data_IF_525493200379
#
_entry.id   IF_525493200379
#
_cell.length_a   1.000
_cell.length_b   1.000
_cell.length_c   1.000
_cell.angle_alpha   90.00
_cell.angle_beta   90.00
_cell.angle_gamma   90.00
#
_symmetry.space_group_name_H-M   'P 1'
#
loop_
_entity.id
_entity.type
_entity.pdbx_description
1 polymer ?
#
# COMPACT_ATOMS: atom_id res chain seq x y z
N UNK A 1 -10.77 8.93 2.09
CA UNK A 1 -10.10 8.54 3.92
C UNK A 1 -8.94 8.70 3.73
N UNK A 2 -8.22 9.04 5.00
CA UNK A 2 -6.71 9.31 5.29
C UNK A 2 -6.88 9.46 6.80
N UNK A 3 -6.14 8.60 6.99
CA UNK A 3 -5.81 8.67 9.00
C UNK A 3 -7.02 9.48 9.84
N UNK A 4 -8.39 9.04 9.28
CA UNK A 4 -9.94 9.60 9.21
C UNK A 4 -10.38 10.78 9.18
N UNK A 5 -9.52 12.09 8.06
CA UNK A 5 -9.84 12.67 7.17
C UNK A 5 -10.25 12.06 6.03
N UNK A 6 -11.06 13.35 5.66
CA UNK A 6 -11.79 13.31 4.33
C UNK A 6 -10.89 14.09 3.44
N UNK A 7 -10.21 13.70 2.38
CA UNK A 7 -9.29 14.84 1.75
C UNK A 7 -9.56 14.02 0.16
N UNK A 8 -9.28 15.32 -0.57
CA UNK A 8 -9.40 15.30 -2.40
C UNK A 8 -7.67 15.28 -2.53
N UNK A 9 -7.22 14.42 -3.79
CA UNK A 9 -6.05 14.07 -3.80
C UNK A 9 -6.00 14.59 -5.74
N UNK A 10 -5.27 14.94 -6.06
CA UNK A 10 -5.45 15.19 -7.71
C UNK A 10 -4.65 15.68 -8.63
N UNK A 11 -4.40 15.24 -9.58
CA UNK A 11 -3.25 15.98 -10.03
C UNK A 11 -3.32 17.08 -11.01
N UNK A 12 -2.88 18.26 -10.79
CA UNK A 12 -2.85 19.45 -11.71
C UNK A 12 -3.05 19.91 -13.24
N UNK A 13 -3.54 20.37 -13.76
CA UNK A 13 -2.49 20.59 -15.48
C UNK A 13 -1.51 20.88 -15.90
N UNK A 14 -0.80 21.21 -14.45
CA UNK A 14 1.09 21.47 -14.64
C UNK A 14 1.09 19.96 -14.12
N UNK A 15 0.71 18.54 -13.85
CA UNK A 15 0.93 17.55 -13.08
C UNK A 15 1.47 17.26 -11.85
N UNK A 16 1.13 18.52 -10.92
CA UNK A 16 1.42 18.60 -9.93
C UNK A 16 0.51 17.71 -8.87
N UNK A 17 1.03 16.94 -7.74
CA UNK A 17 -0.06 16.60 -7.08
C UNK A 17 -0.34 17.25 -5.94
N UNK A 18 -1.62 17.20 -5.51
CA UNK A 18 -2.31 17.72 -4.14
C UNK A 18 -3.32 17.04 -3.28
N UNK A 19 -2.82 17.18 -2.42
CA UNK A 19 -3.63 16.78 -1.34
C UNK A 19 -4.29 18.21 -0.39
N UNK A 20 -5.78 17.80 -0.08
CA UNK A 20 -6.16 18.75 0.41
C UNK A 20 -7.45 18.50 1.05
N UNK A 21 -8.18 19.51 2.06
CA UNK A 21 -9.62 19.17 2.69
C UNK A 21 -10.51 18.86 1.57
N UNK A 22 -11.72 18.06 1.69
CA UNK A 22 -12.53 17.30 0.54
C UNK A 22 -12.94 18.44 0.00
N UNK A 23 -13.47 18.97 1.04
CA UNK A 23 -14.60 20.50 1.51
C UNK A 23 -13.93 22.04 0.86
N UNK A 24 -14.74 22.68 0.25
CA UNK A 24 -14.64 23.97 -0.30
C UNK A 24 -14.71 24.74 0.73
N UNK A 25 -14.27 25.70 1.41
CA UNK A 25 -14.01 26.87 2.46
C UNK A 25 -15.06 27.59 2.29
N UNK A 26 -15.71 27.97 1.33
CA UNK A 26 -16.98 28.75 1.48
C UNK A 26 -18.15 28.21 1.96
N UNK A 27 -19.25 26.93 1.39
CA UNK A 27 -19.86 26.09 1.81
C UNK A 27 -19.97 24.66 1.70
N UNK A 28 -18.84 23.96 1.91
CA UNK A 28 -18.48 22.81 1.82
C UNK A 28 -18.98 21.91 0.81
N UNK A 29 -18.99 22.18 0.15
CA UNK A 29 -19.57 21.67 -1.36
C UNK A 29 -17.95 20.68 -1.62
N UNK A 30 -17.90 19.25 -2.01
CA UNK A 30 -17.20 18.50 -2.13
C UNK A 30 -16.31 19.05 -3.18
N UNK A 31 -14.83 19.29 -3.12
CA UNK A 31 -13.95 19.50 -4.61
C UNK A 31 -13.63 18.03 -5.25
N UNK A 32 -14.12 16.75 -4.55
CA UNK A 32 -14.18 15.80 -5.96
C UNK A 32 -15.20 15.87 -6.84
N UNK A 33 -15.76 16.43 -6.96
CA UNK A 33 -16.70 17.28 -8.10
C UNK A 33 -16.63 18.21 -8.87
N UNK A 34 -15.32 19.00 -8.32
CA UNK A 34 -14.74 19.67 -8.77
C UNK A 34 -14.01 20.08 -9.96
N UNK A 35 -13.54 20.85 -11.30
CA UNK A 35 -12.83 20.89 -12.08
C UNK A 35 -11.76 21.53 -12.26
N UNK A 36 -10.90 20.03 -12.39
CA UNK A 36 -8.96 20.46 -12.41
C UNK A 36 -8.97 21.14 -14.00
N UNK A 37 -8.27 22.86 -13.84
CA UNK A 37 -7.94 23.56 -14.44
C UNK A 37 -7.05 24.70 -14.27
N UNK A 38 -6.24 25.01 -14.77
CA UNK A 38 -5.41 25.86 -14.93
C UNK A 38 -4.50 25.97 -13.55
N UNK A 39 -3.61 25.03 -13.40
CA UNK A 39 -2.99 24.80 -12.09
C UNK A 39 -3.92 24.75 -11.01
N UNK A 40 -5.21 24.44 -11.03
CA UNK A 40 -5.93 24.31 -9.76
C UNK A 40 -7.27 23.51 -9.21
N UNK A 41 -7.68 23.33 -8.73
CA UNK A 41 -8.57 22.18 -8.35
C UNK A 41 -9.94 23.57 -7.54
N UNK A 42 -10.95 23.34 -8.76
CA UNK A 42 -12.41 24.40 -8.82
C UNK A 42 -13.77 24.31 -8.47
N UNK A 43 -14.14 24.49 -7.49
CA UNK A 43 -15.36 24.29 -6.46
C UNK A 43 -16.43 24.81 -7.76
N UNK A 44 -17.37 23.43 -8.03
CA UNK A 44 -18.38 23.50 -8.71
C UNK A 44 -19.78 24.29 -8.15
N UNK A 45 -19.52 24.84 -7.04
CA UNK A 45 -20.57 25.81 -6.56
C UNK A 45 -20.68 26.85 -6.86
N UNK A 46 -19.62 27.83 -6.50
CA UNK A 46 -19.37 28.89 -6.45
C UNK A 46 -17.96 29.50 -7.22
N UNK A 47 -16.94 28.74 -7.76
CA UNK A 47 -16.13 28.79 -8.70
C UNK A 47 -14.48 29.16 -7.44
N UNK A 48 -14.90 29.13 -6.46
CA UNK A 48 -13.54 28.84 -5.61
C UNK A 48 -12.79 28.17 -6.04
N UNK A 49 -11.06 28.77 -6.51
CA UNK A 49 -10.19 27.49 -7.08
C UNK A 49 -8.96 27.41 -5.93
N UNK A 50 -8.53 26.47 -5.74
CA UNK A 50 -7.47 26.03 -4.78
C UNK A 50 -6.51 25.55 -5.75
N UNK A 51 -4.96 26.23 -5.23
CA UNK A 51 -3.86 25.51 -5.57
C UNK A 51 -3.59 23.80 -4.77
N UNK A 52 -2.41 22.95 -5.76
CA UNK A 52 -2.11 22.05 -4.85
C UNK A 52 -1.56 22.03 -3.15
N UNK A 53 -1.74 23.55 -2.67
CA UNK A 53 -1.68 23.69 -0.97
C UNK A 53 -1.85 24.22 -0.64
N UNK A 54 -3.74 24.25 -1.23
CA UNK A 54 -4.77 24.58 -0.44
C UNK A 54 -4.54 26.22 -0.66
N UNK A 55 -4.12 27.02 -1.44
CA UNK A 55 -3.94 28.57 -1.58
C UNK A 55 -5.30 28.80 -2.11
N UNK A 56 -6.23 29.41 -1.76
CA UNK A 56 -7.28 30.26 -2.28
C UNK A 56 -6.59 31.04 -3.51
N UNK A 57 -6.72 30.44 -5.28
CA UNK A 57 -6.17 31.06 -6.47
C UNK A 57 -7.34 32.20 -6.97
N UNK A 58 -8.62 32.06 -7.15
CA UNK A 58 -9.84 32.45 -7.48
C UNK A 58 -10.63 32.59 -6.83
N UNK A 59 -11.75 33.96 -6.43
CA UNK A 59 -13.57 33.65 -6.41
C UNK A 59 -13.72 34.54 -6.50
N UNK A 60 -14.50 33.92 -8.24
CA UNK A 60 -15.12 34.85 -8.75
C UNK A 60 -16.60 35.76 -8.15
N UNK A 61 -17.15 34.92 -7.48
CA UNK A 61 -17.92 35.62 -6.99
C UNK A 61 -17.85 36.53 -5.63
N UNK A 62 -16.23 37.02 -5.44
CA UNK A 62 -16.38 38.01 -4.22
C UNK A 62 -15.25 39.21 -5.38
N UNK A 63 -16.06 40.59 -5.11
CA UNK A 63 -15.51 41.75 -5.22
C UNK A 63 -13.93 42.06 -5.26
N UNK A 64 -13.19 42.15 -6.08
CA UNK A 64 -11.63 42.12 -6.46
C UNK A 64 -11.46 43.14 -5.73
N UNK A 65 -11.72 44.53 -5.38
CA UNK A 65 -11.43 45.35 -4.22
C UNK A 65 -10.94 44.90 -2.91
N UNK A 66 -12.06 43.65 -2.18
CA UNK A 66 -11.73 42.94 -1.06
C UNK A 66 -10.51 41.98 -0.73
N UNK A 67 -9.82 41.39 -2.28
CA UNK A 67 -8.82 40.80 -2.10
C UNK A 67 -8.82 39.57 -1.21
N UNK A 68 -10.48 39.26 -0.62
CA UNK A 68 -10.46 37.96 -0.19
C UNK A 68 -9.94 36.93 0.00
N UNK A 69 -9.53 36.17 -1.21
CA UNK A 69 -8.74 34.99 -1.68
C UNK A 69 -7.54 35.11 -1.10
N UNK A 70 -7.04 35.82 -0.32
CA UNK A 70 -5.34 35.98 0.54
C UNK A 70 -5.81 35.37 2.14
N UNK A 71 -7.06 35.48 2.26
CA UNK A 71 -7.07 35.30 3.90
C UNK A 71 -7.46 33.86 3.69
N UNK A 72 -8.10 33.17 2.43
CA UNK A 72 -8.58 31.99 2.71
C UNK A 72 -7.44 30.72 1.96
N UNK A 73 -7.40 29.45 3.11
CA UNK A 73 -6.78 28.66 2.74
C UNK A 73 -7.46 27.38 3.32
N UNK A 74 -7.29 26.17 2.60
CA UNK A 74 -7.54 24.85 2.76
C UNK A 74 -6.58 24.12 3.55
N UNK A 75 -6.60 22.95 4.57
CA UNK A 75 -5.17 22.52 5.20
C UNK A 75 -5.17 21.25 3.50
N UNK A 76 -3.69 21.14 3.35
CA UNK A 76 -3.27 20.93 2.43
C UNK A 76 -1.89 20.00 3.31
N UNK A 77 -1.55 18.61 2.59
CA UNK A 77 -0.35 17.95 3.21
C UNK A 77 0.70 17.53 2.04
N UNK A 78 1.72 17.89 2.05
CA UNK A 78 3.02 17.55 1.44
C UNK A 78 2.87 16.41 0.45
N UNK A 79 2.96 16.24 -0.39
CA UNK A 79 2.85 15.26 -1.60
C UNK A 79 4.25 14.97 -1.96
N UNK A 80 4.55 13.46 -2.15
CA UNK A 80 6.08 13.18 -2.82
C UNK A 80 5.32 11.83 -3.67
N UNK A 81 5.73 11.58 -5.13
CA UNK A 81 5.48 10.52 -5.90
C UNK A 81 6.71 9.43 -6.09
N UNK A 82 6.74 8.60 -5.41
CA UNK A 82 7.99 7.23 -5.72
C UNK A 82 7.02 6.06 -5.91
N UNK A 83 8.19 5.06 -6.78
CA UNK A 83 7.61 3.57 -6.49
C UNK A 83 6.00 3.60 -7.04
N UNK A 84 5.78 4.56 -7.82
CA UNK A 84 4.33 4.55 -8.47
C UNK A 84 3.31 4.84 -6.83
N UNK A 85 3.50 5.29 -5.77
CA UNK A 85 2.72 5.70 -4.66
C UNK A 85 2.78 7.05 -4.67
N UNK A 86 1.91 7.68 -4.13
CA UNK A 86 1.48 8.95 -3.62
C UNK A 86 1.84 9.55 -2.41
N UNK A 87 3.11 9.64 -1.61
CA UNK A 87 3.45 9.45 -0.46
C UNK A 87 2.71 10.94 0.33
N UNK A 88 2.49 10.99 1.57
CA UNK A 88 2.28 11.98 2.30
C UNK A 88 2.63 12.29 3.51
N UNK A 89 3.09 13.32 4.18
CA UNK A 89 3.18 13.57 5.76
C UNK A 89 2.13 14.49 6.23
N UNK A 90 1.01 13.40 7.21
CA UNK A 90 -0.21 14.56 7.77
C UNK A 90 0.55 14.82 9.42
N UNK A 91 1.43 14.88 9.66
CA UNK A 91 2.06 15.09 10.92
C UNK A 91 2.36 16.98 11.14
N UNK A 92 2.87 17.79 11.73
CA UNK A 92 2.98 18.69 11.88
C UNK A 92 4.11 19.03 10.57
N UNK A 93 4.18 20.37 9.73
CA UNK A 93 5.10 20.64 8.82
C UNK A 93 6.46 21.09 8.87
N UNK A 94 6.98 21.48 10.42
CA UNK A 94 8.56 21.56 10.36
C UNK A 94 8.61 19.67 10.93
N UNK A 95 8.47 18.93 11.30
CA UNK A 95 8.53 17.24 11.43
C UNK A 95 8.70 16.80 9.88
N UNK A 96 8.43 17.01 8.91
CA UNK A 96 8.04 16.31 7.77
C UNK A 96 9.82 15.39 7.86
N UNK A 97 9.64 14.14 7.47
CA UNK A 97 10.57 13.16 7.55
C UNK A 97 11.02 13.10 6.27
N UNK A 98 12.32 12.93 5.84
CA UNK A 98 12.80 12.52 4.58
C UNK A 98 11.88 11.16 3.86
N UNK A 99 11.72 11.25 2.82
CA UNK A 99 10.92 10.23 2.16
C UNK A 99 11.37 9.34 2.75
N UNK A 100 10.80 7.97 2.63
CA UNK A 100 11.76 6.63 2.47
C UNK A 100 11.98 6.05 1.20
N UNK A 101 12.80 5.32 1.44
CA UNK A 101 14.28 5.36 0.20
C UNK A 101 13.80 3.40 0.32
N UNK A 102 12.79 3.13 0.28
CA UNK A 102 12.54 1.25 0.03
C UNK A 102 13.07 0.83 -1.13
N UNK A 103 13.39 -0.27 -1.16
CA UNK A 103 14.37 -0.73 -2.33
C UNK A 103 13.37 -0.92 -3.62
N UNK A 104 12.15 -1.27 -3.46
CA UNK A 104 11.22 -1.69 -4.34
C UNK A 104 10.45 -0.26 -4.36
N UNK A 105 10.73 1.07 -4.45
CA UNK A 105 10.69 2.19 -5.09
C UNK A 105 11.69 2.71 -5.80
N UNK A 106 12.50 2.20 -5.48
CA UNK A 106 13.80 2.92 -6.66
C UNK A 106 14.24 1.76 -7.73
N UNK A 107 13.78 0.91 -8.16
CA UNK A 107 13.51 -0.34 -9.08
C UNK A 107 12.73 0.27 -10.23
N UNK A 108 13.22 0.17 -11.53
CA UNK A 108 12.28 0.49 -12.91
C UNK A 108 11.04 0.16 -12.97
N UNK A 109 9.75 0.78 -12.96
CA UNK A 109 8.41 0.47 -12.70
C UNK A 109 7.97 -1.17 -13.40
N UNK A 110 8.65 -1.41 -14.46
CA UNK A 110 8.39 -3.09 -15.21
C UNK A 110 9.24 -4.39 -14.47
N UNK A 111 9.98 -3.76 -13.66
CA UNK A 111 10.71 -4.35 -12.04
C UNK A 111 9.76 -4.49 -11.05
N UNK A 112 8.91 -4.38 -10.89
CA UNK A 112 7.64 -3.94 -9.86
C UNK A 112 6.17 -4.15 -9.76
N UNK A 113 5.57 -5.19 -9.49
CA UNK A 113 4.01 -5.04 -9.22
C UNK A 113 3.26 -4.28 -7.92
N UNK A 114 2.55 -3.46 -8.33
CA UNK A 114 1.45 -3.32 -7.38
C UNK A 114 0.14 -2.89 -7.79
N UNK A 115 0.01 -3.10 -6.66
CA UNK A 115 -1.69 -3.38 -6.37
C UNK A 115 -2.07 -2.77 -4.82
N UNK A 116 -3.62 -2.70 -5.20
CA UNK A 116 -4.19 -2.32 -3.59
C UNK A 116 -5.65 -2.77 -3.59
N UNK A 117 -5.56 -3.06 -2.51
CA UNK A 117 -7.74 -3.40 -2.23
C UNK A 117 -7.91 -2.81 -0.44
N UNK A 118 -8.98 -2.49 -0.31
CA UNK A 118 -9.87 -2.17 0.81
C UNK A 118 -10.35 -3.13 1.58
N UNK A 119 -9.82 -3.72 2.50
CA UNK A 119 -10.77 -4.24 3.99
C UNK A 119 -10.90 -3.29 4.68
N UNK A 120 -12.43 -3.73 4.38
CA UNK A 120 -13.26 -3.59 5.56
C UNK A 120 -13.09 -4.39 7.23
N UNK A 121 -11.95 -3.75 8.05
CA UNK A 121 -11.17 -3.85 8.89
C UNK A 121 -10.35 -3.17 9.84
N UNK A 122 -10.22 -2.69 10.74
CA UNK A 122 -8.78 -1.74 11.18
C UNK A 122 -7.76 -2.26 10.82
N UNK A 123 -6.86 -1.16 10.53
CA UNK A 123 -4.98 -1.58 9.77
C UNK A 123 -4.41 -2.65 10.91
N UNK A 124 -4.80 -2.51 12.21
CA UNK A 124 -4.00 -3.23 13.02
C UNK A 124 -4.42 -4.41 12.94
N UNK A 125 -5.54 -5.08 12.85
CA UNK A 125 -6.21 -6.19 12.59
C UNK A 125 -5.64 -7.05 11.82
N UNK A 126 -5.46 -5.68 10.21
CA UNK A 126 -5.16 -6.56 8.93
C UNK A 126 -3.38 -6.83 9.32
N UNK A 127 -2.59 -6.34 10.25
CA UNK A 127 -1.15 -5.87 10.51
C UNK A 127 -0.97 -7.46 11.33
N UNK A 128 -1.70 -7.41 12.06
CA UNK A 128 -1.78 -9.04 12.82
C UNK A 128 -1.54 -10.29 12.33
N UNK A 129 -2.55 -10.25 11.10
CA UNK A 129 -2.85 -11.19 10.64
C UNK A 129 -2.16 -11.66 9.92
N UNK A 130 -1.10 -10.30 8.93
CA UNK A 130 -0.27 -10.38 8.06
C UNK A 130 1.30 -10.86 9.40
N UNK A 131 1.38 -10.20 10.44
CA UNK A 131 2.69 -10.91 10.92
C UNK A 131 2.14 -12.34 11.62
N UNK A 132 1.23 -12.77 11.66
CA UNK A 132 1.32 -14.44 12.37
C UNK A 132 1.17 -15.23 11.30
N UNK A 133 2.25 -15.81 11.58
CA UNK A 133 2.80 -17.09 11.10
C UNK A 133 2.30 -18.90 11.22
N UNK A 134 1.43 -18.38 12.61
CA UNK A 134 0.55 -19.97 12.61
C UNK A 134 -0.16 -20.29 12.15
N UNK A 135 -1.02 -19.41 11.58
CA UNK A 135 -2.15 -19.38 10.62
C UNK A 135 -2.35 -20.17 9.66
N UNK A 136 -0.95 -19.63 8.76
CA UNK A 136 -0.48 -20.20 7.32
C UNK A 136 -0.20 -21.36 7.27
N UNK A 137 -0.68 -22.32 7.97
CA UNK A 137 -0.11 -23.66 7.79
C UNK A 137 -1.54 -24.19 8.16
N UNK A 138 -2.55 -23.49 8.15
CA UNK A 138 -3.86 -24.04 8.80
C UNK A 138 -4.76 -23.21 7.66
N UNK A 139 -5.04 -22.14 7.64
CA UNK A 139 -5.93 -20.98 7.05
C UNK A 139 -5.63 -21.24 5.53
N UNK A 140 -4.04 -20.94 4.91
CA UNK A 140 -3.61 -21.12 3.83
C UNK A 140 -3.82 -22.88 3.06
N UNK A 141 -4.12 -23.56 3.62
CA UNK A 141 -3.72 -25.29 3.34
C UNK A 141 -5.10 -25.42 2.31
N UNK A 142 -4.47 -25.97 1.10
CA UNK A 142 -5.08 -26.13 -0.12
C UNK A 142 -6.35 -27.58 0.32
N UNK A 143 -7.19 -27.43 -0.14
CA UNK A 143 -7.93 -28.49 0.22
C UNK A 143 -8.09 -29.37 -1.10
N UNK A 144 -7.16 -29.52 -1.56
CA UNK A 144 -6.49 -30.12 -2.88
C UNK A 144 -5.50 -31.52 -2.35
N UNK A 145 -5.62 -32.71 -3.11
CA UNK A 145 -5.20 -33.98 -2.94
C UNK A 145 -3.54 -34.08 -2.33
N UNK A 146 -2.80 -34.39 -1.20
CA UNK A 146 -2.11 -34.45 -0.34
C UNK A 146 -0.88 -34.91 -1.17
N UNK A 147 -1.17 -35.40 -2.50
CA UNK A 147 -0.13 -36.19 -3.58
C UNK A 147 0.54 -34.85 -4.29
N UNK A 148 0.20 -33.51 -4.25
CA UNK A 148 0.83 -32.46 -5.36
C UNK A 148 1.52 -31.78 -4.40
N UNK A 149 1.84 -31.95 -2.69
CA UNK A 149 2.79 -31.03 -1.92
C UNK A 149 4.33 -31.09 -2.32
N UNK A 150 4.89 -31.38 -3.06
CA UNK A 150 6.12 -31.39 -3.18
C UNK A 150 6.94 -30.07 -3.11
N UNK A 151 7.92 -29.91 -2.35
CA UNK A 151 8.82 -28.56 -2.15
C UNK A 151 8.28 -28.42 -0.75
N UNK A 152 8.99 -26.60 -1.06
CA UNK A 152 9.15 -25.65 0.22
C UNK A 152 7.46 -26.09 0.46
N UNK A 153 6.43 -25.71 -0.31
CA UNK A 153 5.02 -25.75 0.13
C UNK A 153 4.41 -26.70 1.34
N UNK A 154 5.02 -27.59 1.10
CA UNK A 154 4.63 -29.06 1.68
C UNK A 154 5.00 -28.97 3.47
N UNK A 155 6.41 -28.15 3.52
CA UNK A 155 7.05 -27.78 4.66
C UNK A 155 5.87 -27.03 5.72
N UNK A 156 5.14 -25.80 5.04
CA UNK A 156 4.52 -25.09 5.50
C UNK A 156 3.58 -25.62 6.70
N UNK A 157 2.54 -26.62 5.39
CA UNK A 157 1.47 -27.19 5.52
C UNK A 157 1.41 -28.92 6.78
N UNK A 158 3.13 -29.20 6.81
CA UNK A 158 3.16 -30.14 7.69
C UNK A 158 3.47 -29.83 9.28
N UNK A 159 4.31 -28.81 9.60
CA UNK A 159 4.45 -28.14 10.77
C UNK A 159 3.56 -27.15 11.18
N UNK A 160 2.31 -26.89 11.99
CA UNK A 160 1.45 -26.26 12.56
C UNK A 160 1.91 -24.74 13.18
N UNK A 161 3.13 -25.32 14.03
CA UNK A 161 3.57 -24.84 15.31
C UNK A 161 5.44 -24.16 14.75
N UNK A 162 4.96 -23.36 14.48
CA UNK A 162 6.54 -22.52 13.90
C UNK A 162 7.35 -21.84 15.71
N UNK A 163 8.74 -22.07 15.70
CA UNK A 163 9.24 -21.69 16.69
C UNK A 163 9.46 -19.56 16.44
N UNK A 164 8.99 -19.05 16.92
CA UNK A 164 8.98 -17.54 16.58
C UNK A 164 10.23 -17.17 17.45
N UNK A 165 11.26 -16.49 16.84
CA UNK A 165 12.29 -15.23 17.48
C UNK A 165 12.02 -14.16 17.25
N UNK A 166 12.24 -13.14 17.60
CA UNK A 166 12.21 -11.92 17.66
C UNK A 166 13.19 -11.13 17.98
N UNK A 167 13.61 -9.84 17.01
CA UNK A 167 14.39 -9.12 17.31
C UNK A 167 13.69 -7.73 16.65
N UNK A 168 14.19 -6.71 17.99
CA UNK A 168 13.63 -5.53 18.11
C UNK A 168 14.96 -5.07 16.62
N UNK A 169 14.44 -3.72 16.83
CA UNK A 169 14.99 -2.98 15.53
C UNK A 169 14.72 -1.43 16.12
N UNK A 170 15.71 -0.56 15.35
CA UNK A 170 14.65 0.91 15.17
C UNK A 170 14.17 1.63 14.41
N UNK A 171 13.89 0.74 13.60
CA UNK A 171 12.64 0.84 12.46
C UNK A 171 11.46 0.16 12.99
N UNK A 172 11.19 -1.01 14.14
CA UNK A 172 10.29 -1.73 14.37
C UNK A 172 10.77 -3.20 14.84
N UNK A 173 10.74 -4.25 13.95
CA UNK A 173 11.17 -5.76 14.37
C UNK A 173 11.54 -6.53 13.33
N UNK A 174 12.62 -7.25 13.32
CA UNK A 174 12.63 -9.00 12.49
C UNK A 174 12.01 -10.07 13.06
N UNK A 175 11.88 -10.60 12.48
CA UNK A 175 11.26 -12.51 13.16
C UNK A 175 11.46 -13.07 12.34
N UNK A 176 11.97 -14.06 12.97
CA UNK A 176 12.02 -15.36 12.11
C UNK A 176 10.99 -16.80 13.05
N UNK A 177 10.32 -17.36 11.58
CA UNK A 177 9.74 -18.52 11.61
C UNK A 177 10.28 -19.71 11.56
N UNK A 178 10.47 -20.28 12.15
CA UNK A 178 11.30 -21.80 12.50
C UNK A 178 10.31 -23.23 12.55
N UNK A 179 10.59 -23.94 11.05
CA UNK A 179 9.81 -25.54 11.07
C UNK A 179 10.73 -25.97 11.22
N UNK A 180 11.28 -27.28 12.05
CA UNK A 180 11.97 -28.48 12.13
C UNK A 180 11.35 -29.22 10.46
N UNK A 181 12.19 -29.87 10.12
CA UNK A 181 11.88 -30.69 9.02
C UNK A 181 12.38 -31.93 9.49
N UNK A 182 12.39 -33.69 8.61
CA UNK A 182 12.77 -34.57 9.10
C UNK A 182 14.45 -34.40 8.67
N UNK A 183 15.50 -35.01 9.60
CA UNK A 183 16.69 -35.19 9.00
C UNK A 183 17.52 -33.77 9.87
N UNK A 184 16.95 -33.45 10.92
CA UNK A 184 17.35 -32.51 11.55
C UNK A 184 17.47 -31.29 11.01
N UNK A 185 16.98 -30.45 10.08
CA UNK A 185 16.74 -29.58 9.01
C UNK A 185 15.76 -28.62 9.69
N UNK A 186 15.88 -26.89 9.44
CA UNK A 186 14.97 -26.42 9.57
C UNK A 186 14.18 -25.51 8.69
N UNK A 187 13.82 -25.36 8.27
CA UNK A 187 12.66 -24.34 7.06
C UNK A 187 12.64 -23.21 7.79
N UNK A 188 13.39 -21.92 7.50
CA UNK A 188 13.31 -20.68 8.34
C UNK A 188 12.70 -19.62 7.15
N UNK A 189 12.04 -18.79 7.48
CA UNK A 189 11.37 -18.13 7.59
C UNK A 189 11.52 -16.48 8.09
N UNK A 190 12.38 -15.63 7.39
CA UNK A 190 12.36 -14.40 7.98
C UNK A 190 12.16 -13.00 7.13
N UNK A 191 10.80 -12.11 8.73
CA UNK A 191 9.82 -10.95 8.05
C UNK A 191 10.69 -9.87 8.41
N UNK A 192 10.09 -8.98 8.42
CA UNK A 192 10.31 -7.82 8.55
C UNK A 192 9.18 -6.64 9.19
N UNK A 193 8.83 -5.93 10.27
CA UNK A 193 7.87 -5.29 10.40
C UNK A 193 8.59 -4.01 9.91
N UNK A 194 8.69 -2.69 9.76
CA UNK A 194 9.01 -1.47 9.94
C UNK A 194 7.77 -0.42 10.10
N UNK A 195 7.59 0.34 11.03
CA UNK A 195 6.85 0.88 11.75
C UNK A 195 6.61 1.77 10.17
N UNK A 196 5.08 2.81 10.57
CA UNK A 196 4.04 2.33 11.54
C UNK A 196 3.10 0.99 11.03
N UNK A 197 3.24 0.79 9.58
CA UNK A 197 2.76 -0.25 8.68
C UNK A 197 3.02 -1.06 8.14
N UNK A 198 4.05 -1.20 7.36
CA UNK A 198 5.15 -1.82 6.63
C UNK A 198 5.11 -3.06 6.81
N UNK A 199 5.22 -4.31 5.67
CA UNK A 199 5.49 -5.77 6.03
C UNK A 199 6.38 -6.37 5.28
N UNK A 200 7.29 -6.74 5.07
CA UNK A 200 8.08 -7.58 4.32
C UNK A 200 8.15 -8.87 4.50
N UNK A 201 7.54 -9.44 3.34
CA UNK A 201 7.98 -11.12 3.06
C UNK A 201 8.69 -11.47 2.82
N UNK A 202 9.77 -12.77 3.26
CA UNK A 202 10.44 -13.23 2.24
C UNK A 202 10.42 -13.61 0.99
N UNK A 203 11.87 -13.29 0.61
CA UNK A 203 11.52 -14.26 -0.77
C UNK A 203 12.18 -15.33 -0.27
N UNK A 204 11.28 -16.54 -1.18
CA UNK A 204 12.13 -17.80 -1.04
C UNK A 204 12.90 -18.16 -1.53
N UNK A 205 13.47 -18.60 -0.49
CA UNK A 205 14.93 -18.97 -0.95
C UNK A 205 14.85 -20.70 -0.86
N UNK A 206 15.65 -20.83 -2.34
CA UNK A 206 15.25 -22.40 -2.21
C UNK A 206 16.51 -22.98 -1.72
N UNK A 207 15.76 -23.64 -1.30
CA UNK A 207 16.97 -24.60 -0.41
C UNK A 207 17.79 -25.99 -1.12
N UNK A 208 19.34 -26.04 -0.20
CA UNK A 208 20.23 -26.45 -1.28
C UNK A 208 19.54 -27.65 -1.24
N UNK A 209 19.51 -28.08 -2.62
CA UNK A 209 19.13 -30.00 -2.92
C UNK A 209 17.86 -30.03 -3.63
N UNK A 210 16.76 -28.61 -3.39
CA UNK A 210 15.33 -28.86 -3.77
C UNK A 210 15.49 -28.56 -5.35
N UNK A 211 14.96 -29.19 -6.37
CA UNK A 211 15.08 -28.69 -8.14
C UNK A 211 14.24 -27.26 -8.03
N UNK A 212 13.65 -26.71 -6.98
CA UNK A 212 12.77 -25.30 -6.72
C UNK A 212 13.30 -24.40 -7.57
N UNK A 213 13.41 -24.48 -9.20
CA UNK A 213 14.08 -23.04 -9.72
C UNK A 213 12.70 -22.43 -9.45
N UNK A 214 13.45 -21.08 -8.56
CA UNK A 214 12.45 -20.07 -8.26
C UNK A 214 12.56 -19.41 -9.89
N UNK A 215 11.19 -19.25 -11.13
CA UNK A 215 11.29 -18.63 -12.15
C UNK A 215 11.91 -16.98 -12.12
N UNK A 216 11.70 -16.85 -10.93
CA UNK A 216 12.29 -15.34 -10.78
C UNK A 216 12.56 -14.57 -9.08
N UNK A 217 13.41 -14.13 -8.55
CA UNK A 217 13.62 -13.87 -7.52
C UNK A 217 12.78 -12.48 -7.29
N UNK A 218 12.22 -12.88 -6.05
CA UNK A 218 11.24 -11.37 -5.51
C UNK A 218 11.24 -11.69 -4.51
N UNK A 219 11.06 -9.89 -3.74
CA UNK A 219 10.68 -9.78 -2.41
C UNK A 219 9.61 -8.95 -2.25
N UNK A 220 8.43 -9.15 -1.38
CA UNK A 220 7.09 -8.61 -1.59
C UNK A 220 6.71 -8.19 0.22
N UNK A 221 6.33 -7.38 0.08
CA UNK A 221 5.31 -6.98 0.80
C UNK A 221 4.04 -6.10 0.94
N UNK A 222 3.66 -5.72 2.34
CA UNK A 222 2.28 -5.02 2.45
C UNK A 222 2.42 -3.57 3.27
N UNK A 223 1.46 -2.56 2.99
CA UNK A 223 1.20 -1.41 3.55
C UNK A 223 -0.21 -1.66 4.22
N UNK A 224 -0.11 -1.43 5.38
CA UNK A 224 -1.85 -1.50 5.92
C UNK A 224 -2.14 -0.02 6.11
N UNK A 225 -2.49 0.88 5.63
CA UNK A 225 -2.51 2.27 5.24
C UNK A 225 -3.66 2.82 5.80
N UNK A 226 -3.99 3.07 7.24
CA UNK A 226 -5.14 3.54 7.72
C UNK A 226 -6.11 4.54 6.82
N UNK A 227 -7.12 4.28 6.72
CA UNK A 227 -8.61 4.61 6.14
C UNK A 227 -9.29 5.64 7.32
N UNK A 228 -9.66 5.04 8.06
CA UNK A 228 -10.43 5.04 9.61
C UNK A 228 -10.33 4.17 10.83
N UNK A 229 -10.95 3.98 11.29
CA UNK A 229 -11.02 3.01 12.29
C UNK A 229 -11.75 1.73 12.12
N UNK A 230 -12.14 1.36 11.08
CA UNK A 230 -13.08 -0.01 10.57
C UNK A 230 -12.38 -0.39 9.12
N UNK A 231 -11.77 0.62 8.59
CA UNK A 231 -10.96 0.29 7.02
C UNK A 231 -9.85 0.72 6.82
N UNK A 232 -9.33 -0.25 6.05
CA UNK A 232 -7.73 0.38 5.73
C UNK A 232 -7.83 -0.19 3.72
N UNK A 233 -6.56 0.62 3.83
CA UNK A 233 -6.28 0.71 2.15
C UNK A 233 -5.19 -0.49 2.18
N UNK A 234 -5.01 -1.52 1.62
CA UNK A 234 -3.86 -2.34 1.54
C UNK A 234 -3.35 -2.24 0.43
N UNK A 235 -1.96 -1.74 0.69
CA UNK A 235 -1.45 -1.89 -0.51
C UNK A 235 -0.64 -2.91 -0.45
N UNK A 236 -0.50 -3.79 -1.99
CA UNK A 236 0.70 -5.07 -2.46
C UNK A 236 1.82 -4.73 -3.37
N UNK A 237 2.85 -5.26 -2.69
CA UNK A 237 3.99 -4.52 -3.95
C UNK A 237 4.73 -5.97 -3.92
N UNK A 238 5.13 -6.04 -4.93
CA UNK A 238 6.29 -6.99 -5.14
C UNK A 238 7.25 -6.28 -6.19
N UNK A 239 8.95 -6.63 -6.03
CA UNK A 239 9.45 -6.41 -6.97
C UNK A 239 10.72 -7.29 -7.25
N UNK A 240 11.46 -7.47 -8.19
CA UNK A 240 12.55 -8.59 -8.53
C UNK A 240 13.80 -7.95 -8.64
N UNK A 241 14.70 -8.78 -8.37
CA UNK A 241 16.06 -8.24 -8.60
C UNK A 241 16.86 -9.38 -9.44
N UNK A 242 15.74 -10.04 -10.60
CA UNK A 242 16.61 -10.38 -11.41
C UNK A 242 17.34 -10.16 -12.64
N UNK A 243 17.80 -10.25 -13.50
CA UNK A 243 18.03 -9.51 -15.01
C UNK A 243 17.31 -9.20 -15.54
N UNK A 244 16.11 -9.71 -15.55
CA UNK A 244 14.67 -9.67 -16.59
C UNK A 244 13.48 -8.89 -15.70
N UNK A 245 13.05 -8.19 -16.27
CA UNK A 245 11.86 -7.54 -15.74
C UNK A 245 10.59 -8.31 -15.61
N UNK A 246 9.48 -7.82 -14.83
CA UNK A 246 8.10 -9.03 -14.62
C UNK A 246 7.63 -8.39 -15.74
N UNK A 247 7.34 -10.39 -16.35
CA UNK A 247 6.13 -9.97 -17.99
C UNK A 247 5.30 -9.26 -17.49
N UNK A 248 4.20 -9.75 -18.49
CA UNK A 248 2.42 -9.26 -18.39
C UNK A 248 1.98 -10.52 -17.47
N UNK A 249 2.47 -11.48 -17.82
CA UNK A 249 1.94 -12.79 -17.16
C UNK A 249 2.26 -12.80 -15.70
N UNK A 250 3.47 -12.44 -15.41
CA UNK A 250 4.05 -12.13 -14.02
C UNK A 250 3.25 -11.83 -12.87
N UNK A 251 2.78 -10.07 -13.65
CA UNK A 251 1.96 -9.25 -13.43
C UNK A 251 0.46 -9.78 -13.08
N UNK A 252 0.01 -10.33 -13.86
CA UNK A 252 -1.33 -11.01 -13.78
C UNK A 252 -1.40 -12.07 -12.94
N UNK A 253 -0.42 -12.71 -12.55
CA UNK A 253 -0.33 -13.91 -11.70
C UNK A 253 -0.44 -13.26 -9.99
N UNK A 254 0.64 -12.09 -10.48
CA UNK A 254 0.61 -11.78 -8.93
C UNK A 254 -0.40 -10.64 -8.39
N UNK A 255 -1.46 -10.23 -9.46
CA UNK A 255 -2.34 -9.93 -8.98
C UNK A 255 -3.63 -10.57 -8.46
N UNK A 256 -3.44 -11.94 -9.25
CA UNK A 256 -4.29 -13.04 -8.87
C UNK A 256 -4.42 -13.33 -7.88
N UNK A 257 -3.19 -13.41 -7.50
CA UNK A 257 -2.90 -14.55 -6.42
C UNK A 257 -2.91 -14.06 -4.64
N UNK A 258 -2.53 -12.36 -4.94
CA UNK A 258 -3.55 -11.52 -3.85
C UNK A 258 -4.60 -11.02 -3.67
N UNK A 259 -5.64 -11.46 -5.07
CA UNK A 259 -7.10 -11.26 -5.14
C UNK A 259 -7.06 -9.66 -4.94
N UNK A 260 -6.37 -8.64 -5.98
CA UNK A 260 -6.30 -7.66 -6.65
C UNK A 260 -6.10 -7.15 -7.65
N UNK A 261 -6.56 -8.27 -9.04
CA UNK A 261 -6.81 -8.16 -10.20
C UNK A 261 -8.06 -7.33 -10.30
N UNK A 262 -7.89 -6.55 -11.34
CA UNK A 262 -8.98 -5.28 -11.85
C UNK A 262 -10.44 -6.13 -11.68
N UNK A 263 -10.40 -7.19 -12.46
CA UNK A 263 -11.78 -7.78 -12.62
C UNK A 263 -12.75 -8.71 -10.94
N UNK A 264 -11.86 -8.94 -10.16
CA UNK A 264 -11.92 -9.27 -8.66
C UNK A 264 -12.32 -8.09 -7.58
N UNK A 265 -12.14 -6.54 -7.85
CA UNK A 265 -12.16 -5.37 -7.08
C UNK A 265 -13.42 -4.93 -7.95
N UNK A 266 -14.17 -4.10 -6.80
CA UNK A 266 -15.31 -2.80 -7.36
C UNK A 266 -14.54 -1.85 -7.64
N UNK A 267 -15.12 -0.65 -7.85
CA UNK A 267 -14.61 0.57 -8.32
C UNK A 267 -13.95 1.29 -7.02
N UNK A 268 -14.04 0.87 -5.78
CA UNK A 268 -13.94 1.49 -4.74
C UNK A 268 -12.61 0.87 -3.97
N UNK A 269 -12.51 -0.22 -4.86
CA UNK A 269 -11.34 -1.46 -4.25
C UNK A 269 -11.80 -2.54 -3.44
N UNK A 270 -12.92 -2.73 -3.20
CA UNK A 270 -13.58 -4.27 -2.40
C UNK A 270 -13.60 -5.24 -3.27
N UNK A 271 -12.97 -6.09 -2.19
CA UNK A 271 -13.46 -7.97 -3.46
C UNK A 271 -15.16 -7.71 -3.55
N UNK A 272 -15.12 -8.34 -4.50
CA UNK A 272 -16.58 -8.69 -4.97
C UNK A 272 -16.69 -9.72 -4.25
N UNK A 273 -17.90 -9.93 -3.58
CA UNK A 273 -18.60 -11.03 -2.84
C UNK A 273 -18.76 -12.18 -3.79
N UNK A 274 -17.90 -13.47 -3.29
CA UNK A 274 -18.59 -14.80 -3.87
C UNK A 274 -17.56 -15.26 -4.57
N UNK A 275 -16.22 -14.91 -4.43
CA UNK A 275 -15.03 -15.63 -4.78
C UNK A 275 -14.39 -15.98 -4.15
#
# INVERSE_FOLDING_TARGET
>A
KLLGEKLVAFRDTEGRVGLMDEFCAHRRASLFLGRNEEGGLRCVYHGWKYDTKGICLDMPNEPAETNFKHAVRLKAYPTAEVGGVIWTYMGPAEKVPPLPKFEWTQVPQNYRHLSKMRQECNWLQALEGAIDNAHAGFLHRALTDKTTRAGLRGYWENSQAPRLDVHITDYGFMYTATRALPERENYVRAYQYVMPFHQFFPSQIAHSGSAAKLKKPTVRGHMFVPMDDENSMVYNWTYTFADQPLSEADNEQLGRHIGSASDELTADFRKLRNR
#
